data_IF_401563208877
#
_entry.id   IF_401563208877
#
_cell.length_a   1.000
_cell.length_b   1.000
_cell.length_c   1.000
_cell.angle_alpha   90.00
_cell.angle_beta   90.00
_cell.angle_gamma   90.00
#
_symmetry.space_group_name_H-M   'P 1'
#
loop_
_entity.id
_entity.type
_entity.pdbx_description
1 polymer ?
#
# COMPACT_ATOMS: atom_id res chain seq x y z
N UNK A 1 -17.62 5.31 -8.57
CA UNK A 1 -17.80 4.02 -8.55
C UNK A 1 -16.21 3.50 -9.50
N UNK A 2 -15.84 2.46 -8.50
CA UNK A 2 -14.23 1.61 -8.70
C UNK A 2 -14.71 0.82 -9.64
N UNK A 3 -15.66 0.41 -10.27
CA UNK A 3 -15.37 -1.11 -11.17
C UNK A 3 -14.98 -0.76 -12.39
N UNK A 4 -15.16 0.36 -13.08
CA UNK A 4 -14.12 -0.10 -14.49
C UNK A 4 -12.96 -0.13 -14.13
N UNK A 5 -12.34 0.31 -13.32
CA UNK A 5 -10.76 0.31 -12.50
C UNK A 5 -10.63 -1.43 -12.05
N UNK A 6 -11.44 -2.11 -11.34
CA UNK A 6 -11.87 -3.67 -11.23
C UNK A 6 -12.03 -4.40 -12.33
N UNK A 7 -12.58 -4.56 -13.33
CA UNK A 7 -12.33 -4.86 -14.70
C UNK A 7 -11.73 -4.32 -15.40
N UNK A 8 -10.60 -3.30 -15.66
CA UNK A 8 -9.62 -3.03 -16.46
C UNK A 8 -8.10 -3.80 -15.95
N UNK A 9 -8.09 -3.79 -14.11
CA UNK A 9 -6.79 -4.32 -13.68
C UNK A 9 -6.19 -5.70 -14.19
N UNK A 10 -7.00 -7.26 -14.43
CA UNK A 10 -6.41 -8.29 -14.51
C UNK A 10 -6.07 -8.06 -16.12
N UNK A 11 -6.50 -7.14 -17.25
CA UNK A 11 -5.60 -7.24 -18.42
C UNK A 11 -4.47 -6.11 -18.58
N UNK A 12 -3.87 -5.88 -17.30
CA UNK A 12 -3.09 -4.71 -17.07
C UNK A 12 -1.57 -5.20 -17.23
N UNK A 13 -0.75 -6.54 -16.83
CA UNK A 13 -0.51 -7.33 -16.91
C UNK A 13 0.28 -7.40 -18.48
N UNK A 14 -1.07 -7.47 -19.43
CA UNK A 14 -0.58 -7.76 -20.86
C UNK A 14 -0.03 -6.83 -21.49
N UNK A 15 -0.74 -5.07 -21.17
CA UNK A 15 -0.24 -3.68 -21.57
C UNK A 15 0.90 -3.00 -21.40
N UNK A 16 1.28 -3.34 -19.68
CA UNK A 16 1.92 -2.42 -18.57
C UNK A 16 2.56 -3.22 -18.20
N UNK A 17 4.31 -2.40 -17.14
CA UNK A 17 4.85 -3.33 -16.31
C UNK A 17 4.17 -3.05 -15.17
N UNK A 18 3.00 -2.06 -14.79
CA UNK A 18 2.44 -1.38 -13.92
C UNK A 18 1.27 -1.96 -13.36
N UNK A 19 0.86 -3.06 -13.55
CA UNK A 19 -0.50 -3.67 -13.21
C UNK A 19 -0.87 -3.45 -11.54
N UNK A 20 0.22 -3.25 -10.43
CA UNK A 20 0.02 -2.93 -9.30
C UNK A 20 -0.49 -1.26 -9.18
N UNK A 21 -0.05 -0.83 -9.87
CA UNK A 21 -1.01 1.10 -9.51
C UNK A 21 -2.30 1.08 -10.52
N UNK A 22 -3.05 0.04 -11.35
CA UNK A 22 -4.42 -0.75 -11.13
C UNK A 22 -4.80 -1.13 -10.20
N UNK A 23 -4.32 -2.03 -9.63
CA UNK A 23 -4.72 -2.83 -8.15
C UNK A 23 -5.09 -1.72 -7.26
N UNK A 24 -3.75 -0.89 -7.02
CA UNK A 24 -4.13 0.18 -6.09
C UNK A 24 -4.86 1.46 -6.45
N UNK A 25 -5.31 1.76 -7.26
CA UNK A 25 -6.53 2.77 -7.63
C UNK A 25 -7.62 1.55 -7.65
N UNK A 26 -8.10 0.42 -7.69
CA UNK A 26 -9.38 -0.21 -7.24
C UNK A 26 -9.57 -0.64 -5.96
N UNK A 27 -8.20 -0.92 -5.47
CA UNK A 27 -8.54 -1.22 -3.58
C UNK A 27 -8.54 -0.01 -2.88
N UNK A 28 -7.68 0.68 -2.79
CA UNK A 28 -7.64 1.71 -2.18
C UNK A 28 -8.73 2.52 -1.81
N UNK A 29 -9.78 2.61 -3.05
CA UNK A 29 -10.86 3.18 -3.35
C UNK A 29 -11.61 3.92 -2.26
N UNK A 30 -12.04 2.72 -1.39
CA UNK A 30 -12.50 2.52 -0.09
C UNK A 30 -12.08 3.83 1.20
N UNK A 31 -10.75 4.13 1.29
CA UNK A 31 -10.59 5.66 1.80
C UNK A 31 -11.34 6.82 1.26
N UNK A 32 -11.50 6.87 -0.22
CA UNK A 32 -12.36 8.26 -0.75
C UNK A 32 -13.87 7.56 0.05
N UNK A 33 -14.19 6.57 -0.29
CA UNK A 33 -15.82 6.43 -0.30
C UNK A 33 -15.76 6.89 0.92
N UNK A 34 -15.57 6.17 2.13
CA UNK A 34 -15.46 5.88 3.54
C UNK A 34 -15.75 7.59 4.28
N UNK A 35 -14.95 8.11 3.90
CA UNK A 35 -14.33 9.46 4.12
C UNK A 35 -16.18 10.39 3.82
N UNK A 36 -16.15 10.53 2.25
CA UNK A 36 -17.60 11.26 1.60
C UNK A 36 -18.65 10.63 2.29
N UNK A 37 -18.61 9.68 2.39
CA UNK A 37 -20.08 8.54 3.65
C UNK A 37 -20.38 9.24 4.92
N UNK A 38 -19.00 9.41 5.45
CA UNK A 38 -19.71 10.58 6.90
C UNK A 38 -19.37 12.03 6.71
N UNK A 39 -18.56 12.46 6.31
CA UNK A 39 -18.37 13.89 6.18
C UNK A 39 -19.57 14.43 5.09
N UNK A 40 -20.26 14.41 4.20
CA UNK A 40 -20.64 14.29 2.65
C UNK A 40 -19.74 15.44 2.04
N UNK A 41 -18.44 15.27 2.05
CA UNK A 41 -17.78 15.87 1.53
C UNK A 41 -16.26 15.16 1.04
N UNK A 42 -15.25 15.52 0.20
CA UNK A 42 -14.01 14.91 -0.07
C UNK A 42 -13.05 16.15 0.56
N UNK A 43 -12.03 15.74 1.62
CA UNK A 43 -10.95 16.76 2.31
C UNK A 43 -9.86 15.99 1.86
N UNK A 44 -8.68 16.86 1.70
CA UNK A 44 -7.11 16.81 1.29
C UNK A 44 -6.88 15.44 2.10
N UNK A 45 -7.38 15.30 3.22
CA UNK A 45 -6.84 14.34 4.06
C UNK A 45 -7.24 13.01 3.40
N UNK A 46 -8.35 12.84 3.05
CA UNK A 46 -8.91 11.66 2.31
C UNK A 46 -8.22 11.51 0.89
N UNK A 47 -7.60 12.21 0.29
CA UNK A 47 -6.89 12.15 -0.94
C UNK A 47 -5.23 11.58 -0.66
N UNK A 48 -4.57 12.31 0.36
CA UNK A 48 -3.50 11.85 1.17
C UNK A 48 -3.24 10.39 1.51
N UNK A 49 -4.39 9.81 2.14
CA UNK A 49 -4.84 8.61 2.34
C UNK A 49 -4.44 7.39 1.39
N UNK A 50 -5.61 8.15 0.43
CA UNK A 50 -5.44 7.24 -0.83
C UNK A 50 -4.67 7.22 -1.59
N UNK A 51 -3.57 8.46 -2.29
CA UNK A 51 -2.40 8.45 -2.51
C UNK A 51 -1.65 7.33 -1.77
N UNK A 52 -1.28 7.34 -0.56
CA UNK A 52 -0.31 6.94 -0.29
C UNK A 52 -0.85 5.11 0.56
N UNK A 53 -1.91 4.76 -0.02
CA UNK A 53 -2.57 3.45 -0.21
C UNK A 53 -1.84 2.68 -1.07
N UNK A 54 -2.34 3.58 -2.46
CA UNK A 54 -1.70 3.02 -3.47
C UNK A 54 -0.30 2.59 -3.86
N UNK A 55 0.60 3.79 -3.12
CA UNK A 55 1.80 3.36 -3.40
C UNK A 55 2.28 2.51 -2.00
N UNK A 56 1.66 2.38 -1.35
CA UNK A 56 1.88 1.30 -0.85
C UNK A 56 1.27 -0.45 -0.71
N UNK A 57 0.15 -0.25 -1.65
CA UNK A 57 0.06 -1.63 -2.33
C UNK A 57 0.66 -1.64 -3.65
N UNK A 58 2.20 -0.72 -4.17
CA UNK A 58 2.40 -1.13 -5.42
C UNK A 58 3.85 -1.39 -4.90
N UNK A 59 4.52 -1.18 -3.29
CA UNK A 59 5.40 -1.82 -2.67
C UNK A 59 5.21 -3.24 -2.36
N UNK A 60 3.83 -3.88 -1.19
CA UNK A 60 3.87 -4.77 -1.10
C UNK A 60 3.56 -5.47 -2.25
N UNK A 61 2.85 -5.66 -3.75
CA UNK A 61 2.42 -6.70 -4.35
C UNK A 61 3.84 -7.04 -5.59
N UNK A 62 4.88 -5.08 -5.27
CA UNK A 62 5.77 -6.09 -6.31
C UNK A 62 6.36 -6.94 -5.17
N UNK A 63 6.78 -7.03 -3.94
CA UNK A 63 6.96 -8.10 -3.07
C UNK A 63 6.35 -9.62 -3.88
N UNK A 64 4.91 -9.74 -3.67
CA UNK A 64 4.57 -10.47 -3.85
C UNK A 64 4.44 -11.24 -5.62
N UNK A 65 4.95 -10.19 -6.69
CA UNK A 65 5.17 -10.46 -8.27
C UNK A 65 6.91 -10.91 -8.06
N UNK A 66 7.58 -10.86 -7.12
CA UNK A 66 8.83 -11.65 -6.78
C UNK A 66 8.42 -13.39 -7.25
N UNK A 67 7.62 -13.78 -6.65
CA UNK A 67 6.65 -15.08 -6.39
C UNK A 67 6.51 -15.69 -8.47
N UNK A 68 6.00 -14.93 -8.56
CA UNK A 68 5.35 -14.97 -10.52
C UNK A 68 6.81 -14.68 -11.33
N UNK A 69 7.85 -14.55 -11.13
CA UNK A 69 8.37 -13.93 -12.02
C UNK A 69 9.24 -14.41 -13.21
N UNK A 70 9.46 -15.96 -12.61
CA UNK A 70 9.49 -17.05 -13.97
C UNK A 70 8.49 -17.28 -14.59
N UNK A 71 7.24 -17.16 -13.98
CA UNK A 71 6.11 -17.34 -14.72
C UNK A 71 5.46 -16.56 -15.55
N UNK A 72 5.76 -15.09 -15.23
CA UNK A 72 5.03 -13.89 -15.88
C UNK A 72 6.58 -13.79 -17.61
N UNK A 73 7.89 -13.92 -17.11
CA UNK A 73 8.71 -14.21 -18.15
C UNK A 73 8.08 -15.14 -19.33
N UNK A 74 7.61 -16.74 -18.84
CA UNK A 74 7.52 -16.95 -19.87
C UNK A 74 6.07 -17.16 -20.37
N UNK A 75 5.22 -16.63 -19.42
CA UNK A 75 3.82 -16.22 -20.01
C UNK A 75 4.12 -14.84 -21.18
N UNK A 76 4.89 -14.20 -21.32
CA UNK A 76 5.39 -13.11 -21.82
C UNK A 76 4.43 -12.09 -21.22
N UNK A 77 4.06 -12.06 -19.95
CA UNK A 77 3.48 -10.67 -19.13
C UNK A 77 4.34 -10.17 -18.31
N UNK A 78 3.47 -8.54 -18.07
CA UNK A 78 4.52 -7.78 -17.16
C UNK A 78 4.20 -7.41 -16.08
N UNK A 79 5.19 -7.34 -15.28
CA UNK A 79 4.92 -6.93 -13.70
C UNK A 79 6.25 -6.02 -13.12
N UNK A 80 6.19 -4.87 -12.02
CA UNK A 80 7.02 -4.06 -11.27
C UNK A 80 8.13 -5.52 -11.47
N UNK A 81 8.19 -6.47 -10.55
CA UNK A 81 9.27 -6.90 -10.48
C UNK A 81 10.06 -6.90 -11.66
N UNK A 82 9.91 -7.24 -12.78
CA UNK A 82 10.63 -7.77 -14.43
C UNK A 82 11.18 -6.23 -14.23
N UNK A 83 10.46 -5.70 -14.04
CA UNK A 83 10.47 -3.68 -14.29
C UNK A 83 12.22 -3.28 -13.39
N UNK A 84 11.67 -3.44 -12.50
CA UNK A 84 12.64 -3.28 -11.00
C UNK A 84 13.97 -4.37 -11.28
N UNK A 85 13.59 -5.36 -11.43
CA UNK A 85 14.87 -5.78 -11.46
C UNK A 85 15.75 -6.13 -10.44
N UNK A 86 17.05 -5.85 -10.32
CA UNK A 86 18.11 -5.72 -8.95
C UNK A 86 17.71 -4.34 -8.18
N UNK A 87 16.92 -3.64 -8.92
CA UNK A 87 16.57 -1.96 -8.05
C UNK A 87 15.64 -2.16 -7.34
N UNK A 88 14.84 -3.28 -7.26
CA UNK A 88 13.95 -3.91 -6.29
C UNK A 88 13.70 -3.15 -5.11
N UNK A 89 14.84 -3.55 -4.19
CA UNK A 89 15.05 -3.44 -2.48
C UNK A 89 14.59 -1.15 -3.05
N UNK A 90 15.39 -0.54 -3.70
CA UNK A 90 15.19 1.04 -3.53
C UNK A 90 13.90 1.29 -4.34
N UNK A 91 13.25 0.60 -4.89
CA UNK A 91 11.45 0.99 -5.47
C UNK A 91 10.81 0.80 -4.82
N UNK A 92 11.03 -0.19 -4.02
CA UNK A 92 10.11 -0.76 -2.71
C UNK A 92 10.16 0.51 -1.40
N UNK A 93 11.41 0.75 -0.82
CA UNK A 93 12.18 1.96 -0.25
C UNK A 93 11.20 2.76 -0.39
N UNK A 94 11.29 3.52 -1.69
CA UNK A 94 10.45 4.83 -2.23
C UNK A 94 9.16 4.86 -2.09
N UNK A 95 8.48 3.43 -2.70
CA UNK A 95 6.79 3.62 -2.41
C UNK A 95 6.47 3.38 -0.90
N UNK A 96 7.13 2.70 0.14
CA UNK A 96 6.60 2.94 1.47
C UNK A 96 7.75 4.16 1.60
N UNK A 97 8.50 4.79 1.40
CA UNK A 97 8.87 6.40 1.82
C UNK A 97 7.46 7.03 1.80
N UNK A 98 6.96 7.35 0.42
CA UNK A 98 5.45 8.27 -0.24
C UNK A 98 4.50 7.80 0.56
N UNK A 99 4.32 6.20 1.01
CA UNK A 99 2.77 5.65 1.54
C UNK A 99 2.89 6.46 3.02
N UNK A 100 4.58 6.12 3.49
CA UNK A 100 4.30 6.65 5.00
C UNK A 100 4.14 8.40 5.38
N UNK A 101 4.69 8.94 4.11
CA UNK A 101 4.87 10.56 4.15
C UNK A 101 3.07 10.88 3.52
N UNK A 102 2.56 10.05 2.91
CA UNK A 102 0.95 10.38 2.43
C UNK A 102 0.13 10.14 3.95
N UNK A 103 0.78 9.39 4.59
CA UNK A 103 -0.24 8.51 5.46
C UNK A 103 0.10 9.86 7.11
N UNK A 104 0.85 10.19 6.75
CA UNK A 104 1.28 11.39 8.17
C UNK A 104 0.66 12.53 7.63
N UNK A 105 0.55 13.00 6.13
CA UNK A 105 -0.02 14.06 5.55
C UNK A 105 -1.46 13.97 6.01
N UNK A 106 -1.68 13.30 5.92
CA UNK A 106 -3.54 12.71 6.17
C UNK A 106 -3.80 13.12 7.57
N UNK A 107 -2.79 12.42 8.41
CA UNK A 107 -2.92 12.37 9.74
C UNK A 107 -2.89 13.77 10.52
N UNK A 108 -1.94 14.34 9.66
CA UNK A 108 -1.65 16.09 10.62
C UNK A 108 -3.15 16.78 9.75
N UNK A 109 -3.26 16.55 8.57
CA UNK A 109 -4.41 17.46 7.89
C UNK A 109 -5.74 17.01 8.43
N UNK A 110 -5.71 16.12 8.94
CA UNK A 110 -6.89 15.47 9.93
C UNK A 110 -7.43 15.68 11.63
N UNK A 111 -6.17 16.29 11.75
CA UNK A 111 -5.97 17.09 12.98
C UNK A 111 -5.86 15.72 14.25
N UNK A 112 -5.35 14.82 13.70
CA UNK A 112 -5.24 13.47 14.59
C UNK A 112 -4.09 13.14 15.24
N UNK A 113 -4.35 13.08 16.70
CA UNK A 113 -3.28 12.57 18.07
C UNK A 113 -2.54 11.88 18.29
N UNK A 114 -1.88 11.66 19.36
CA UNK A 114 -0.19 10.81 19.59
C UNK A 114 -0.94 9.66 19.35
N UNK A 115 -2.00 8.98 19.52
CA UNK A 115 -2.61 7.46 19.51
C UNK A 115 -2.22 7.03 17.75
N UNK A 116 -2.90 7.71 17.03
CA UNK A 116 -2.74 7.86 15.54
C UNK A 116 -1.36 7.74 14.97
N UNK A 117 -0.28 8.89 15.32
CA UNK A 117 1.37 9.06 15.10
C UNK A 117 1.86 7.61 15.58
N UNK A 118 1.80 7.13 16.60
CA UNK A 118 2.33 5.92 17.14
C UNK A 118 1.82 4.43 16.63
N UNK A 119 1.14 4.54 15.49
CA UNK A 119 0.36 3.17 14.95
C UNK A 119 0.71 4.10 13.60
N UNK A 120 1.39 4.80 13.33
CA UNK A 120 1.95 5.31 11.92
C UNK A 120 3.42 5.12 12.03
N UNK A 121 3.66 5.27 12.93
CA UNK A 121 5.49 4.58 13.83
C UNK A 121 5.24 3.01 13.69
N UNK A 122 4.60 2.46 14.22
CA UNK A 122 4.71 0.93 14.33
C UNK A 122 4.45 0.44 12.91
N UNK A 123 3.79 1.09 12.04
CA UNK A 123 3.75 0.21 10.80
C UNK A 123 4.65 0.41 10.19
N UNK A 124 5.46 1.96 10.21
CA UNK A 124 6.75 2.20 9.66
C UNK A 124 7.67 1.59 9.72
N UNK A 125 7.99 1.39 11.52
CA UNK A 125 9.10 0.05 11.77
C UNK A 125 8.68 -1.31 11.16
N UNK A 126 7.65 -1.60 10.71
CA UNK A 126 7.56 -3.03 10.60
C UNK A 126 7.35 -2.76 8.72
N UNK A 127 7.66 -1.61 8.07
CA UNK A 127 7.70 -1.88 6.92
C UNK A 127 9.10 -1.76 6.45
N UNK A 128 9.86 -1.18 7.65
CA UNK A 128 11.48 -1.08 7.60
C UNK A 128 12.43 -2.12 7.81
N UNK A 129 11.38 -3.23 8.84
CA UNK A 129 11.46 -4.88 8.92
C UNK A 129 11.39 -5.63 7.62
N UNK A 130 10.69 -5.08 6.93
CA UNK A 130 9.93 -6.10 5.43
C UNK A 130 11.27 -5.64 4.67
N UNK A 131 11.92 -4.54 4.54
CA UNK A 131 12.65 -4.04 3.78
C UNK A 131 14.00 -4.25 3.62
N UNK A 132 14.53 -4.78 5.22
CA UNK A 132 15.79 -4.85 5.46
C UNK A 132 15.66 -6.52 5.87
N UNK A 133 14.56 -6.98 5.26
CA UNK A 133 14.60 -8.75 5.17
C UNK A 133 14.34 -9.13 3.95
N UNK A 134 13.77 -8.32 3.46
CA UNK A 134 13.48 -8.84 1.94
C UNK A 134 14.74 -9.78 1.20
N UNK A 135 14.66 -10.59 0.85
CA UNK A 135 15.45 -11.23 -0.34
C UNK A 135 14.32 -12.14 -1.40
N UNK A 136 14.36 -10.97 -2.67
CA UNK A 136 13.47 -11.31 -3.91
C UNK A 136 13.99 -12.58 -4.30
N UNK A 137 15.21 -13.63 -4.14
CA UNK A 137 15.23 -14.69 -4.37
C UNK A 137 14.28 -16.00 -3.69
N UNK A 138 13.87 -15.77 -2.74
CA UNK A 138 13.23 -16.23 -2.17
C UNK A 138 11.71 -16.29 -1.81
N UNK A 139 10.88 -17.15 -2.56
CA UNK A 139 9.53 -16.92 -3.08
C UNK A 139 8.77 -17.34 -1.69
N UNK A 140 9.12 -18.30 -0.71
CA UNK A 140 8.23 -18.59 0.30
C UNK A 140 8.47 -16.84 1.44
N UNK A 141 9.98 -16.46 1.44
CA UNK A 141 10.19 -15.15 2.18
C UNK A 141 9.02 -14.46 1.40
N UNK A 142 8.97 -14.25 0.33
CA UNK A 142 8.27 -13.26 -0.14
C UNK A 142 6.65 -13.27 -0.23
N UNK A 143 6.36 -14.34 -0.35
CA UNK A 143 4.98 -14.54 0.22
C UNK A 143 4.37 -14.26 1.77
N UNK A 144 5.17 -14.29 3.01
CA UNK A 144 5.78 -13.90 4.45
C UNK A 144 5.45 -12.78 4.30
N UNK A 145 6.51 -12.29 3.72
CA UNK A 145 6.56 -10.48 4.03
C UNK A 145 5.27 -9.57 3.14
N UNK A 146 4.76 -10.49 1.86
CA UNK A 146 3.58 -9.76 1.35
C UNK A 146 2.34 -9.80 2.43
N UNK A 147 1.99 -11.09 3.17
CA UNK A 147 1.06 -11.27 4.06
C UNK A 147 1.30 -10.46 5.40
N UNK A 148 2.31 -10.15 5.58
CA UNK A 148 2.71 -9.53 6.61
C UNK A 148 2.07 -7.89 6.70
N UNK A 149 1.51 -7.23 5.51
CA UNK A 149 1.42 -6.26 5.26
C UNK A 149 0.09 -5.98 5.85
N UNK A 150 -0.90 -6.95 6.00
CA UNK A 150 -2.01 -6.57 6.89
C UNK A 150 -1.69 -6.81 8.14
N UNK A 151 -0.51 -6.99 8.79
CA UNK A 151 -0.07 -6.73 10.11
C UNK A 151 0.25 -5.28 10.38
N UNK A 152 0.73 -4.85 9.01
CA UNK A 152 1.29 -2.80 9.18
C UNK A 152 0.20 -2.42 8.69
N UNK A 153 -1.34 -2.73 7.92
CA UNK A 153 -1.80 -2.02 7.89
C UNK A 153 -2.94 -2.11 9.34
N UNK A 154 -3.05 -3.23 10.01
CA UNK A 154 -3.52 -3.27 11.42
C UNK A 154 -2.85 -2.16 12.40
N UNK A 155 -1.60 -2.22 12.08
CA UNK A 155 -0.75 -1.45 13.17
C UNK A 155 -1.04 0.41 12.88
N UNK A 156 -1.11 0.45 11.42
CA UNK A 156 -2.08 1.83 11.70
C UNK A 156 -3.43 2.53 11.91
N UNK A 157 -4.03 1.00 11.68
CA UNK A 157 -5.58 0.97 11.82
C UNK A 157 -6.05 1.05 13.36
N UNK A 158 -5.20 0.59 13.94
CA UNK A 158 -5.32 0.57 15.90
C UNK A 158 -4.66 1.66 16.27
N UNK A 159 -4.32 2.50 15.86
CA UNK A 159 -3.79 3.47 16.16
C UNK A 159 -4.54 4.57 15.88
N UNK A 160 -5.41 4.67 14.83
CA UNK A 160 -6.28 5.59 14.35
C UNK A 160 -7.41 5.02 15.06
N UNK A 161 -8.02 3.87 15.34
CA UNK A 161 -9.35 3.48 15.66
C UNK A 161 -9.05 3.93 17.72
N UNK A 162 -7.45 4.03 18.14
CA UNK A 162 -7.70 4.37 19.59
C UNK A 162 -8.24 6.12 19.73
N UNK A 163 -7.66 6.14 18.81
CA UNK A 163 -7.52 7.92 18.38
C UNK A 163 -8.78 8.30 18.59
N UNK A 164 -10.08 7.84 17.81
CA UNK A 164 -11.12 7.95 17.22
C UNK A 164 -11.93 7.53 18.87
N UNK A 165 -11.69 6.72 19.81
CA UNK A 165 -11.93 5.73 20.84
C UNK A 165 -11.58 7.23 21.83
N UNK A 166 -10.60 7.62 22.01
CA UNK A 166 -10.13 8.22 23.09
C UNK A 166 -11.08 9.91 23.08
N UNK A 167 -11.10 10.42 21.49
CA UNK A 167 -12.11 11.62 21.28
C UNK A 167 -13.09 11.99 21.74
N UNK A 168 -13.68 10.64 21.40
CA UNK A 168 -15.21 10.25 21.66
C UNK A 168 -16.20 10.18 22.96
N UNK A 169 -15.05 10.06 24.08
CA UNK A 169 -15.14 10.11 25.61
C UNK A 169 -14.87 11.31 25.93
#
# INVERSE_FOLDING_TARGET
SSLALVVIYPFMKRITYWPQLFLGLAFNWGALVGWSAITGSLHPAAFALYVGGIAWTIGYDTIYAHMDKQDDLLAGVKSTALRFGEKTHLWIAGFYGVAVACFALSLWLAGAALPSWAGLAAMTAHLGWQLKTLDTSDTPQCLRLFRANRNAGALFFAGIAIDALLNAM
#
